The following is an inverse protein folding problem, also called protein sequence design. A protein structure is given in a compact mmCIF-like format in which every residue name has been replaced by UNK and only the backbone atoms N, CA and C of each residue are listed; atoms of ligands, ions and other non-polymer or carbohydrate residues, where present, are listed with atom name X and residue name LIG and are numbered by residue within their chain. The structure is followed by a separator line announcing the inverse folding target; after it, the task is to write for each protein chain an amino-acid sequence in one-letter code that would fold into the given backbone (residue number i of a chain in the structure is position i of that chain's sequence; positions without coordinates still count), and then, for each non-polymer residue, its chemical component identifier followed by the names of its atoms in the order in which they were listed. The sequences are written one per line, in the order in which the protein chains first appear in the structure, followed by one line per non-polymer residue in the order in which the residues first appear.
data_IF_009115254408
#
_entry.id   IF_009115254408
#
_cell.length_a   1.000
_cell.length_b   1.000
_cell.length_c   1.000
_cell.angle_alpha   90.00
_cell.angle_beta   90.00
_cell.angle_gamma   90.00
#
_symmetry.space_group_name_H-M   'P 1'
#
loop_
_entity.id
_entity.type
_entity.pdbx_description
1 polymer ?
#
# COMPACT_ATOMS: atom_id res chain seq x y z
N UNK A 1 -13.13 1.65 -8.06
CA UNK A 1 -13.15 0.16 -8.64
C UNK A 1 -12.82 -0.77 -8.51
N UNK A 2 -13.26 -1.70 -8.58
CA UNK A 2 -12.57 -2.94 -8.53
C UNK A 2 -11.05 -3.47 -7.63
N UNK A 3 -10.76 -4.06 -6.58
CA UNK A 3 -9.39 -4.15 -6.12
C UNK A 3 -8.59 -4.62 -7.11
N UNK A 4 -9.17 -5.67 -7.78
CA UNK A 4 -8.48 -6.64 -9.29
C UNK A 4 -7.81 -4.98 -10.13
N UNK A 5 -8.66 -4.42 -10.73
CA UNK A 5 -8.34 -3.81 -11.55
C UNK A 5 -7.36 -2.35 -11.03
N UNK A 6 -7.20 -2.06 -10.03
CA UNK A 6 -5.93 -1.22 -9.06
C UNK A 6 -4.68 -2.21 -9.13
N UNK A 7 -4.98 -3.08 -9.05
CA UNK A 7 -3.41 -4.23 -8.66
C UNK A 7 -3.16 -4.75 -10.09
N UNK A 8 -4.01 -4.63 -11.16
CA UNK A 8 -3.37 -4.56 -12.43
C UNK A 8 -3.01 -3.29 -13.07
N UNK A 9 -3.49 -2.79 -13.06
CA UNK A 9 -3.15 -1.17 -12.89
C UNK A 9 -1.72 -0.76 -12.51
N UNK A 10 -1.59 -0.33 -11.41
CA UNK A 10 -0.35 -0.69 -10.59
C UNK A 10 0.51 -1.47 -10.32
N UNK A 11 0.78 -2.68 -11.05
CA UNK A 11 1.69 -3.33 -11.22
C UNK A 11 2.08 -3.33 -12.80
N UNK A 12 0.86 -2.92 -13.55
CA UNK A 12 1.84 -2.67 -15.14
C UNK A 12 2.46 -1.75 -15.19
N UNK A 13 1.89 -0.44 -14.60
CA UNK A 13 3.07 1.14 -14.51
C UNK A 13 4.21 0.86 -13.60
N UNK A 14 4.17 0.45 -12.46
CA UNK A 14 5.48 -0.23 -11.42
C UNK A 14 5.98 -1.02 -12.27
N UNK A 15 5.54 -1.86 -12.93
CA UNK A 15 6.88 -2.70 -14.08
C UNK A 15 7.53 -1.99 -15.09
N UNK A 16 6.90 -1.09 -16.04
CA UNK A 16 6.72 -0.62 -16.80
C UNK A 16 7.90 0.37 -16.44
N UNK A 17 7.95 0.92 -15.53
CA UNK A 17 8.67 2.32 -15.25
C UNK A 17 10.05 1.55 -14.51
N UNK A 18 10.21 1.22 -13.50
CA UNK A 18 10.68 0.33 -12.99
C UNK A 18 12.41 -0.84 -14.18
N UNK A 19 11.58 -1.39 -14.56
CA UNK A 19 11.78 -2.31 -15.60
C UNK A 19 12.97 -3.15 -15.00
N UNK A 20 12.59 -3.54 -13.50
CA UNK A 20 13.54 -4.93 -12.62
C UNK A 20 14.31 -5.93 -13.29
N UNK A 21 15.80 -5.72 -13.06
CA UNK A 21 16.90 -6.90 -14.28
C UNK A 21 17.15 -8.34 -13.12
N UNK A 22 16.58 -8.29 -12.03
CA UNK A 22 16.56 -9.24 -11.65
C UNK A 22 15.73 -10.05 -10.61
N UNK A 23 15.48 -11.56 -10.66
CA UNK A 23 14.25 -12.00 -10.19
C UNK A 23 13.94 -11.35 -8.39
N UNK A 24 15.03 -11.49 -7.68
CA UNK A 24 14.63 -10.55 -6.38
C UNK A 24 13.95 -9.27 -6.40
N UNK A 25 14.62 -8.65 -7.58
CA UNK A 25 13.67 -7.09 -8.26
C UNK A 25 12.39 -7.12 -8.12
N UNK A 26 12.06 -8.19 -9.71
CA UNK A 26 10.75 -8.52 -9.97
C UNK A 26 9.64 -8.52 -8.90
N UNK A 27 10.33 -9.57 -7.61
CA UNK A 27 9.21 -9.85 -6.30
C UNK A 27 9.27 -8.72 -5.90
N UNK A 28 10.29 -8.06 -5.47
CA UNK A 28 10.22 -6.74 -4.80
C UNK A 28 9.28 -5.63 -5.45
N UNK A 29 9.41 -5.79 -6.64
CA UNK A 29 8.49 -4.29 -7.36
C UNK A 29 7.16 -5.15 -7.35
N UNK A 30 6.52 -6.42 -7.47
CA UNK A 30 5.23 -6.71 -7.39
C UNK A 30 4.96 -6.49 -6.40
N UNK A 31 5.26 -6.84 -5.11
CA UNK A 31 4.69 -7.05 -4.08
C UNK A 31 5.23 -5.85 -3.22
N UNK A 32 5.69 -4.65 -3.56
CA UNK A 32 5.37 -3.57 -3.15
C UNK A 32 3.97 -2.46 -3.85
N UNK A 33 4.04 -2.96 -5.09
CA UNK A 33 2.94 -2.08 -6.24
C UNK A 33 1.46 -2.68 -5.52
N UNK A 34 1.61 -4.10 -5.30
CA UNK A 34 0.15 -4.77 -4.74
C UNK A 34 0.10 -4.23 -3.49
N UNK A 35 1.21 -3.56 -2.46
CA UNK A 35 0.76 -3.30 -1.76
C UNK A 35 -0.08 -1.55 -1.60
N UNK A 36 1.00 -1.21 -2.41
CA UNK A 36 0.20 0.62 -2.74
C UNK A 36 -0.58 0.48 -3.39
N UNK A 37 -1.08 -0.44 -4.11
CA UNK A 37 -2.33 -0.58 -4.90
C UNK A 37 -3.80 -1.05 -3.96
N UNK A 38 -3.44 -1.63 -2.73
CA UNK A 38 -4.38 -2.30 -1.81
C UNK A 38 -4.93 -1.14 -1.07
N UNK A 39 -3.68 -0.67 -0.72
CA UNK A 39 -3.85 0.05 0.79
C UNK A 39 -5.03 0.94 0.90
N UNK A 40 -5.24 1.94 -0.16
CA UNK A 40 -6.38 2.66 0.02
C UNK A 40 -7.35 2.58 -0.12
N UNK A 41 -7.77 1.16 -0.06
CA UNK A 41 -9.17 0.22 0.11
C UNK A 41 -8.79 0.10 1.31
N UNK A 42 -8.17 0.07 2.47
CA UNK A 42 -7.94 -0.15 3.74
C UNK A 42 -9.27 0.57 4.53
N UNK A 43 -9.84 1.48 4.11
CA UNK A 43 -11.23 2.40 4.61
C UNK A 43 -12.30 1.95 4.05
N UNK A 44 -12.40 0.99 3.36
CA UNK A 44 -13.38 -0.02 2.82
C UNK A 44 -13.84 -1.39 4.57
N UNK A 45 -14.71 -0.51 5.22
CA UNK A 45 -15.09 -1.16 6.13
C UNK A 45 -15.77 -3.03 5.64
N UNK A 46 -14.99 -3.80 6.72
CA UNK A 46 -15.26 -5.66 6.88
C UNK A 46 -14.41 -6.06 5.42
N UNK A 47 -13.74 -5.04 4.63
CA UNK A 47 -13.01 -5.95 3.50
C UNK A 47 -11.90 -6.33 4.00
N UNK A 48 -11.61 -7.37 3.24
CA UNK A 48 -10.13 -8.31 3.31
C UNK A 48 -8.97 -7.45 4.08
N UNK A 49 -8.85 -6.44 3.46
CA UNK A 49 -7.62 -5.34 3.81
C UNK A 49 -7.88 -4.71 5.15
N UNK A 50 -9.33 -4.55 5.59
CA UNK A 50 -9.22 -3.68 6.58
C UNK A 50 -9.18 -4.74 8.12
N UNK A 51 -10.23 -6.06 7.70
CA UNK A 51 -9.71 -7.63 8.49
C UNK A 51 -8.30 -7.44 8.51
N UNK A 52 -6.96 -7.21 7.72
CA UNK A 52 -5.78 -7.79 7.78
C UNK A 52 -5.46 -6.38 8.70
N UNK A 53 -5.18 -4.92 8.62
CA UNK A 53 -4.99 -4.22 9.29
C UNK A 53 -5.55 -4.09 10.68
N UNK A 54 -6.63 -4.60 11.41
CA UNK A 54 -7.15 -5.07 12.32
C UNK A 54 -6.60 -5.98 13.19
N UNK A 55 -5.89 -7.28 12.57
CA UNK A 55 -5.04 -8.41 12.68
C UNK A 55 -3.61 -7.78 12.99
N UNK A 56 -3.05 -7.42 12.10
CA UNK A 56 -1.65 -6.13 12.31
C UNK A 56 -1.75 -5.38 13.37
N UNK A 57 -2.76 -4.82 13.87
CA UNK A 57 -2.25 -3.82 15.05
C UNK A 57 -3.02 -4.73 16.23
N UNK A 58 -3.73 -5.84 16.26
CA UNK A 58 -3.88 -6.81 17.54
C UNK A 58 -2.85 -7.56 17.72
N UNK A 59 -1.69 -7.98 17.04
CA UNK A 59 -0.32 -8.25 17.14
C UNK A 59 0.42 -7.77 17.25
N UNK A 60 0.42 -6.29 17.11
CA UNK A 60 1.50 -5.27 17.22
C UNK A 60 1.19 -5.21 18.72
N UNK A 61 0.16 -4.95 18.88
CA UNK A 61 -0.47 -4.40 20.45
C UNK A 61 0.31 -5.71 21.29
N UNK A 62 -0.26 -6.66 21.11
CA UNK A 62 0.43 -8.40 21.80
C UNK A 62 1.52 -8.02 21.86
N UNK A 63 2.46 -7.53 21.23
CA UNK A 63 4.12 -8.09 20.92
C UNK A 63 4.35 -7.00 22.26
N UNK A 64 4.11 -5.61 21.83
CA UNK A 64 3.74 -4.43 22.83
C UNK A 64 4.18 -5.27 23.91
N UNK A 65 2.59 -5.62 24.75
CA UNK A 65 2.28 -5.98 25.95
C UNK A 65 3.49 -7.27 26.53
N UNK A 66 3.45 -7.86 25.68
CA UNK A 66 4.44 -9.33 25.82
C UNK A 66 5.96 -8.54 26.23
N UNK A 67 6.63 -7.64 25.51
CA UNK A 67 7.69 -7.29 25.36
C UNK A 67 7.94 -6.37 26.64
N UNK A 68 6.95 -5.98 27.37
CA UNK A 68 6.82 -5.72 29.02
C UNK A 68 6.52 -6.53 30.03
N UNK A 69 5.82 -7.31 29.68
CA UNK A 69 5.73 -8.52 30.75
C UNK A 69 7.13 -9.37 30.68
N UNK A 70 7.97 -9.34 29.89
CA UNK A 70 9.09 -10.01 29.33
C UNK A 70 10.40 -9.12 30.45
N UNK A 71 10.50 -8.08 30.32
CA UNK A 71 11.21 -6.94 30.89
C UNK A 71 10.92 -6.65 32.24
N UNK A 72 9.83 -7.01 32.76
CA UNK A 72 9.02 -7.12 34.43
C UNK A 72 9.69 -8.43 34.87
N UNK A 73 9.36 -9.63 34.14
CA UNK A 73 9.51 -10.35 34.71
C UNK A 73 10.98 -11.25 35.12
N UNK A 74 11.40 -10.57 33.71
CA UNK A 74 13.07 -11.51 33.42
C UNK A 74 13.97 -10.33 33.35
N UNK A 75 13.91 -9.33 34.22
CA UNK A 75 14.50 -8.08 33.88
C UNK A 75 15.50 -8.18 32.41
N UNK A 76 14.94 -8.60 31.13
CA UNK A 76 15.40 -8.75 29.68
C UNK A 76 14.74 -7.44 29.25
N UNK A 77 15.81 -6.83 28.47
CA UNK A 77 15.31 -5.48 27.81
C UNK A 77 15.48 -5.46 26.46
N UNK A 78 14.04 -6.36 25.53
CA UNK A 78 14.38 -5.97 24.60
C UNK A 78 14.57 -5.35 23.39
N UNK A 79 14.07 -4.14 23.70
CA UNK A 79 14.59 -2.80 23.51
C UNK A 79 16.25 -2.36 23.16
N UNK A 80 16.80 -2.67 24.09
CA UNK A 80 18.36 -2.65 24.24
C UNK A 80 19.27 -3.52 23.15
N UNK A 81 18.62 -4.77 23.14
CA UNK A 81 18.98 -5.65 22.21
C UNK A 81 18.90 -5.48 20.82
N UNK A 82 17.44 -5.17 20.70
CA UNK A 82 17.26 -4.67 19.16
C UNK A 82 18.03 -3.51 18.17
N UNK A 83 18.03 -2.55 19.49
CA UNK A 83 19.14 -0.80 19.13
C UNK A 83 20.09 -1.66 18.87
N UNK A 84 21.19 -2.78 19.08
CA UNK A 84 21.83 -2.79 18.46
C UNK A 84 22.62 -3.02 17.49
N UNK A 85 20.56 -3.48 16.98
CA UNK A 85 20.80 -3.22 15.62
C UNK A 85 20.41 -2.51 14.43
N UNK A 86 21.27 -1.58 13.96
CA UNK A 86 20.21 0.07 13.63
C UNK A 86 19.50 -0.13 12.56
N UNK A 87 20.14 -1.14 11.42
CA UNK A 87 19.15 -1.21 10.04
C UNK A 87 17.68 -1.84 10.79
N UNK A 88 17.65 -2.70 11.48
CA UNK A 88 16.13 -3.64 12.07
C UNK A 88 15.55 -3.01 12.71
N UNK A 89 16.01 -1.97 13.38
CA UNK A 89 15.25 -1.24 14.79
C UNK A 89 14.74 0.11 13.49
N UNK A 90 15.38 0.70 12.87
CA UNK A 90 14.45 1.83 11.98
C UNK A 90 13.50 1.27 10.96
N UNK A 91 13.74 -0.40 10.12
CA UNK A 91 12.56 -1.21 9.82
C UNK A 91 11.44 -1.44 10.64
N UNK A 92 11.74 -1.86 11.53
CA UNK A 92 10.36 -1.76 12.82
C UNK A 92 10.20 -0.77 13.25
N UNK A 93 10.70 0.32 13.05
CA UNK A 93 9.67 1.45 13.68
C UNK A 93 8.90 2.19 12.27
N UNK A 94 9.24 1.90 11.12
CA UNK A 94 8.79 2.20 9.48
C UNK A 94 7.63 1.45 9.48
N UNK A 95 7.42 -0.19 9.90
CA UNK A 95 6.57 -0.90 10.03
C UNK A 95 5.46 -1.03 10.78
N UNK A 96 5.93 -0.47 12.22
CA UNK A 96 5.29 0.43 13.23
C UNK A 96 4.25 1.08 13.02
N UNK A 97 4.96 2.56 12.59
CA UNK A 97 4.30 3.19 11.98
C UNK A 97 3.26 3.24 10.86
N UNK A 98 3.52 2.58 9.71
CA UNK A 98 2.61 1.95 8.47
C UNK A 98 1.77 0.86 9.28
N UNK A 99 1.44 0.60 9.90
CA UNK A 99 0.35 0.04 10.57
C UNK A 99 -0.63 0.98 11.29
N UNK A 100 0.14 1.33 12.01
CA UNK A 100 -0.75 2.21 12.94
C UNK A 100 -1.42 3.74 12.15
N UNK A 101 -0.90 3.97 11.17
CA UNK A 101 -0.89 5.47 10.07
C UNK A 101 -2.22 4.07 8.98
N UNK A 102 -2.54 2.92 8.88
CA UNK A 102 -3.03 2.23 7.61
C UNK A 102 -4.28 1.76 8.47
N UNK A 103 -3.98 1.43 9.85
CA UNK A 103 -5.33 1.55 11.18
C UNK A 103 -6.10 2.30 11.47
N UNK A 104 -5.54 3.64 11.67
CA UNK A 104 -6.33 4.99 12.00
C UNK A 104 -7.00 5.34 10.49
N UNK A 105 -6.35 5.19 9.28
CA UNK A 105 -6.45 5.12 7.77
C UNK A 105 -8.05 4.81 7.73
N UNK A 106 -8.03 3.29 8.30
CA UNK A 106 -9.00 2.70 8.07
C UNK A 106 -10.66 3.04 8.73
N UNK A 107 -9.87 3.92 9.83
CA UNK A 107 -11.64 3.97 10.46
C UNK A 107 -11.79 6.00 10.15
N UNK A 108 -11.28 6.46 9.03
CA UNK A 108 -11.54 7.24 8.58
C UNK A 108 -13.13 6.98 7.49
N UNK A 109 -13.31 7.86 6.72
CA UNK A 109 -14.19 8.11 6.02
C UNK A 109 -13.92 7.32 5.07
N UNK A 110 -14.78 6.36 3.85
CA UNK A 110 -14.15 5.98 2.85
C UNK A 110 -14.12 6.84 1.97
N UNK A 111 -12.96 6.95 0.88
CA UNK A 111 -12.44 7.72 -0.13
C UNK A 111 -12.04 9.00 0.44
N UNK A 112 -11.26 8.97 1.40
CA UNK A 112 -11.07 10.26 2.23
C UNK A 112 -9.45 10.19 1.96
N UNK A 113 -8.85 10.28 3.55
CA UNK A 113 -7.40 10.39 3.75
C UNK A 113 -6.69 9.27 2.80
N UNK A 114 -6.89 8.02 3.03
CA UNK A 114 -6.38 6.79 2.18
C UNK A 114 -6.01 7.43 1.01
N UNK A 115 -7.09 8.08 0.07
CA UNK A 115 -7.29 8.20 -1.44
C UNK A 115 -6.88 9.82 -1.48
N UNK A 116 -6.26 10.25 -0.44
CA UNK A 116 -5.85 11.54 -0.85
C UNK A 116 -4.38 11.70 -1.04
N UNK A 117 -4.12 12.80 -1.95
CA UNK A 117 -2.56 13.39 -1.92
C UNK A 117 -1.90 13.59 -0.55
N UNK A 118 -2.36 13.99 -0.02
CA UNK A 118 -1.78 14.03 1.57
C UNK A 118 -1.37 12.36 2.60
N UNK A 119 -2.58 11.59 1.92
CA UNK A 119 -2.13 9.99 2.76
C UNK A 119 -1.04 9.50 1.63
N UNK A 120 -1.16 9.93 0.71
CA UNK A 120 -0.07 9.23 -0.74
C UNK A 120 1.06 9.62 -0.24
N UNK A 121 1.68 11.00 0.00
CA UNK A 121 2.50 11.39 0.93
C UNK A 121 3.27 10.81 2.42
N UNK A 122 2.94 10.74 3.36
CA UNK A 122 2.63 10.65 4.41
C UNK A 122 3.02 9.14 4.45
N UNK A 123 2.19 7.84 3.84
CA UNK A 123 2.55 6.61 3.57
C UNK A 123 4.17 6.47 3.28
N UNK A 124 3.78 7.32 1.69
CA UNK A 124 5.28 7.34 0.91
C UNK A 124 6.43 7.63 1.90
N UNK A 125 6.40 8.70 2.88
CA UNK A 125 7.76 9.12 3.63
C UNK A 125 7.58 8.49 5.14
N UNK A 126 6.61 7.38 5.28
CA UNK A 126 7.06 6.36 6.13
C UNK A 126 8.01 5.43 5.68
N UNK A 127 7.42 4.82 4.47
CA UNK A 127 8.13 4.14 3.46
C UNK A 127 9.79 4.32 3.43
N UNK A 128 9.99 5.42 2.91
CA UNK A 128 11.68 6.27 2.60
C UNK A 128 12.01 6.39 3.88
N UNK A 129 11.73 6.64 4.91
CA UNK A 129 12.61 6.17 6.31
C UNK A 129 13.40 5.37 6.32
N UNK A 130 12.83 4.04 6.09
CA UNK A 130 13.76 2.69 6.15
C UNK A 130 14.39 2.47 4.94
N UNK A 131 13.06 1.95 3.93
CA UNK A 131 13.71 1.26 2.78
C UNK A 131 14.03 2.21 1.39
N UNK A 132 14.80 1.59 0.57
CA UNK A 132 14.96 1.67 -0.21
C UNK A 132 14.23 2.34 -1.84
N UNK A 133 14.55 2.99 -2.68
CA UNK A 133 13.61 3.26 -3.59
C UNK A 133 13.37 1.74 -4.42
N UNK A 134 13.68 0.67 -4.73
CA UNK A 134 12.98 -0.52 -5.07
C UNK A 134 12.13 -0.92 -4.25
N UNK A 135 11.68 -0.80 -3.12
CA UNK A 135 10.44 -0.51 -2.67
C UNK A 135 9.49 0.35 -2.30
N UNK A 136 10.07 1.67 -2.42
CA UNK A 136 9.08 3.09 -2.23
C UNK A 136 9.21 3.51 -3.13
N UNK A 137 9.21 3.13 -4.61
CA UNK A 137 9.28 3.67 -5.83
C UNK A 137 7.74 3.10 -6.72
N UNK A 138 7.89 1.83 -5.99
CA UNK A 138 6.15 0.85 -7.19
C UNK A 138 5.31 1.65 -5.94
N UNK A 139 5.29 1.32 -5.01
CA UNK A 139 4.86 1.61 -3.57
C UNK A 139 3.85 3.09 -3.86
N UNK A 140 4.70 3.93 -4.23
CA UNK A 140 4.08 4.98 -4.60
C UNK A 140 3.82 5.57 -5.80
N UNK A 141 4.13 4.81 -7.07
CA UNK A 141 3.51 4.59 -8.67
C UNK A 141 1.99 3.86 -8.38
N UNK A 142 2.04 2.76 -7.70
CA UNK A 142 1.01 1.97 -8.09
C UNK A 142 -0.16 2.81 -6.57
N UNK A 143 0.03 3.12 -5.47
CA UNK A 143 -0.53 4.12 -4.98
C UNK A 143 -1.61 5.38 -5.26
N UNK A 144 -0.16 6.07 -5.95
CA UNK A 144 -1.04 6.96 -7.33
C UNK A 144 -1.77 6.51 -8.05
N UNK A 145 -1.38 5.62 -8.90
CA UNK A 145 -2.27 4.68 -9.83
C UNK A 145 -3.66 4.95 -9.11
N UNK A 146 -4.14 4.03 -8.23
CA UNK A 146 -4.79 3.32 -7.60
C UNK A 146 -5.95 5.21 -7.62
N UNK A 147 -5.04 6.14 -6.73
CA UNK A 147 -6.23 7.57 -6.90
C UNK A 147 -6.28 7.98 -7.93
N UNK A 148 -5.73 8.10 -8.83
CA UNK A 148 -6.06 8.25 -10.47
C UNK A 148 -7.22 7.54 -10.97
N UNK A 149 -7.13 6.49 -10.82
CA UNK A 149 -8.36 5.59 -11.25
C UNK A 149 -9.54 5.73 -10.66
N UNK A 150 -9.77 6.33 -9.37
CA UNK A 150 -10.47 6.39 -8.65
C UNK A 150 -11.35 7.68 -8.91
N UNK A 151 -10.56 8.46 -9.52
CA UNK A 151 -11.00 10.06 -9.73
C UNK A 151 -11.89 9.51 -11.11
N UNK A 152 -11.62 8.49 -11.83
CA UNK A 152 -12.35 8.18 -12.80
C UNK A 152 -14.03 7.19 -12.45
N UNK A 153 -14.24 7.22 -11.39
CA UNK A 153 -15.03 6.57 -10.93
C UNK A 153 -16.31 7.55 -10.38
N UNK A 154 -17.92 7.26 -10.54
CA UNK A 154 -18.95 8.26 -10.18
C UNK A 154 -18.78 8.72 -9.03
N UNK A 155 -18.58 8.02 -7.91
CA UNK A 155 -18.33 8.05 -6.26
C UNK A 155 -17.42 9.37 -6.26
N UNK A 156 -16.39 9.80 -7.04
CA UNK A 156 -15.18 10.48 -6.80
C UNK A 156 -14.20 10.11 -5.49
N UNK A 157 -13.42 11.24 -5.22
CA UNK A 157 -12.22 11.03 -3.89
C UNK A 157 -12.31 12.68 -3.59
N UNK A 158 -11.71 12.35 -2.05
CA UNK A 158 -11.27 13.30 -1.70
C UNK A 158 -9.67 13.74 -1.30
N UNK A 159 -9.59 14.22 -2.93
CA UNK A 159 -8.40 14.27 -3.51
C UNK A 159 -7.36 14.96 -2.61
N UNK A 160 -7.86 16.26 -1.91
CA UNK A 160 -7.20 17.20 -1.35
C UNK A 160 -7.89 17.57 0.30
N UNK A 161 -7.99 16.32 1.00
CA UNK A 161 -8.25 16.13 2.38
C UNK A 161 -7.27 16.90 3.21
N UNK A 162 -7.47 17.15 4.29
CA UNK A 162 -8.68 16.85 4.90
C UNK A 162 -10.16 18.20 4.07
N UNK A 163 -10.10 18.71 3.25
CA UNK A 163 -11.17 19.47 2.51
C UNK A 163 -12.17 18.36 2.59
N UNK A 164 -13.48 18.64 2.34
CA UNK A 164 -14.16 17.42 1.94
C UNK A 164 -14.89 16.97 0.83
N UNK A 165 -14.23 18.27 -0.41
CA UNK A 165 -14.61 18.52 -1.59
C UNK A 165 -14.09 16.88 -2.18
N UNK A 166 -15.26 16.15 -3.22
CA UNK A 166 -14.84 15.24 -3.94
C UNK A 166 -14.39 15.43 -5.30
N UNK A 167 -13.53 14.75 -5.98
CA UNK A 167 -13.07 15.14 -7.52
C UNK A 167 -13.64 13.35 -8.02
N UNK A 168 -14.55 13.95 -9.39
CA UNK A 168 -14.82 12.69 -9.92
C UNK A 168 -14.84 13.31 -11.26
N UNK A 169 -14.73 12.23 -12.28
CA UNK A 169 -14.66 12.82 -14.16
C UNK A 169 -16.18 11.78 -14.35
N UNK A 170 -16.81 10.93 -13.50
CA UNK A 170 -17.92 9.98 -13.64
C UNK A 170 -17.95 9.19 -14.67
N UNK A 171 -16.75 8.84 -15.04
CA UNK A 171 -16.52 8.23 -16.46
C UNK A 171 -17.28 6.31 -16.67
N UNK A 172 -16.96 6.08 -15.56
CA UNK A 172 -17.51 4.50 -14.94
C UNK A 172 -17.62 3.97 -13.40
N UNK A 173 -18.54 2.87 -13.63
CA UNK A 173 -19.00 2.46 -12.38
C UNK A 173 -17.61 1.37 -11.54
N UNK A 174 -17.88 1.07 -10.13
CA UNK A 174 -17.01 0.17 -9.78
C UNK A 174 -17.21 -1.21 -10.15
N UNK A 175 -18.46 -1.69 -10.59
CA UNK A 175 -18.67 -2.86 -11.39
C UNK A 175 -19.33 -3.00 -12.80
N UNK A 176 -19.35 -1.73 -13.20
CA UNK A 176 -19.51 -1.66 -15.16
C UNK A 176 -18.93 -2.54 -15.64
N UNK A 177 -19.38 -2.27 -17.34
CA UNK A 177 -18.58 -3.17 -18.04
C UNK A 177 -17.32 -2.26 -18.61
N UNK A 178 -17.13 -1.00 -18.46
CA UNK A 178 -15.58 -0.22 -18.59
C UNK A 178 -14.98 -0.75 -17.39
N UNK A 179 -15.31 -1.36 -16.28
CA UNK A 179 -14.42 -1.34 -15.24
C UNK A 179 -13.74 -3.26 -15.68
N UNK A 180 -14.71 -3.89 -16.13
CA UNK A 180 -14.43 -5.14 -17.03
C UNK A 180 -13.16 -4.92 -17.75
N UNK A 181 -13.48 -4.15 -19.01
CA UNK A 181 -12.74 -3.64 -20.37
C UNK A 181 -11.15 -3.38 -19.81
N UNK A 182 -11.31 -2.89 -18.73
CA UNK A 182 -10.11 -2.21 -18.19
C UNK A 182 -9.23 -3.01 -17.67
N UNK A 183 -9.73 -4.17 -16.38
CA UNK A 183 -8.94 -4.84 -16.08
C UNK A 183 -8.38 -6.18 -17.14
N UNK A 184 -9.67 -6.56 -17.79
CA UNK A 184 -8.72 -7.50 -19.04
C UNK A 184 -7.73 -7.03 -19.89
N UNK A 185 -7.89 -5.31 -20.31
CA UNK A 185 -6.91 -4.80 -20.90
C UNK A 185 -5.33 -4.46 -20.26
N UNK A 186 -5.41 -4.25 -19.13
CA UNK A 186 -4.58 -4.23 -17.80
C UNK A 186 -3.68 -5.45 -17.26
N UNK A 187 -4.54 -6.70 -17.59
CA UNK A 187 -3.88 -7.40 -16.96
C UNK A 187 -3.27 -8.52 -18.30
N UNK A 188 -3.67 -7.97 -19.41
CA UNK A 188 -2.99 -9.00 -20.76
C UNK A 188 -1.67 -7.79 -21.18
N UNK A 189 -1.50 -6.66 -20.70
CA UNK A 189 -0.64 -5.51 -20.91
C UNK A 189 0.19 -5.72 -19.86
N UNK A 190 -0.07 -6.35 -18.35
CA UNK A 190 0.60 -6.87 -17.20
C UNK A 190 1.38 -8.07 -17.77
N UNK A 191 0.69 -9.02 -18.64
CA UNK A 191 1.44 -10.16 -18.76
C UNK A 191 2.75 -10.11 -19.76
N UNK A 192 2.41 -9.23 -20.68
CA UNK A 192 3.29 -9.09 -22.03
C UNK A 192 4.81 -8.46 -20.88
N UNK A 193 4.22 -7.06 -20.52
CA UNK A 193 5.66 -6.52 -19.48
C UNK A 193 6.26 -7.57 -18.76
N UNK A 194 5.55 -8.36 -17.74
CA UNK A 194 6.42 -9.83 -17.35
C UNK A 194 7.00 -10.68 -18.43
N UNK A 195 6.63 -10.87 -19.67
CA UNK A 195 7.13 -11.91 -20.45
C UNK A 195 8.72 -10.88 -20.74
N UNK A 196 8.24 -9.54 -21.65
CA UNK A 196 9.51 -8.62 -21.80
C UNK A 196 10.75 -8.75 -21.04
N UNK A 197 10.10 -8.56 -19.10
CA UNK A 197 11.08 -8.30 -18.40
C UNK A 197 12.00 -9.49 -18.09
N UNK A 198 11.32 -10.82 -18.33
CA UNK A 198 11.65 -12.23 -18.02
C UNK A 198 12.35 -12.82 -18.85
N UNK A 199 12.50 -12.20 -20.02
CA UNK A 199 13.62 -12.31 -21.05
C UNK A 199 14.85 -11.50 -21.20
N UNK A 200 14.85 -10.88 -20.36
CA UNK A 200 16.04 -9.89 -20.22
C UNK A 200 16.38 -10.13 -18.55
N UNK A 201 16.16 -11.12 -17.67
CA UNK A 201 16.48 -11.66 -16.90
C UNK A 201 17.01 -12.33 -16.45
#
# INVERSE_FOLDING_TARGET
MEKKTHVACGNLISLSVIKPTTIPGLLITIGASTLGSLLPDVDLKDSTTDKLFDRLMTSLITIVIMSVLIKYLFNINIYTKIKEYNNIFNYLISITIFIIMSYLGSKTSHRSFTHSILGLFIYTAVLSYSFNNNIVLPYFISHLAHILLDILNKKGIALFYPFKFRLSLKLCESDGTVNKLLFTLLSILTIIVLIMISTNI
#
